data_IF_222883700735
#
_entry.id   IF_222883700735
#
_cell.length_a   1.000
_cell.length_b   1.000
_cell.length_c   1.000
_cell.angle_alpha   90.00
_cell.angle_beta   90.00
_cell.angle_gamma   90.00
#
_symmetry.space_group_name_H-M   'P 1'
#
loop_
_entity.id
_entity.type
_entity.pdbx_description
1 polymer ?
#
# COMPACT_ATOMS: atom_id res chain seq x y z
N UNK A 1 14.68 -25.02 4.55
CA UNK A 1 15.10 -24.50 3.49
C UNK A 1 14.29 -22.91 3.30
N UNK A 2 14.97 -22.73 3.11
CA UNK A 2 14.66 -20.72 2.54
C UNK A 2 13.15 -21.00 1.53
N UNK A 3 12.09 -20.72 1.96
CA UNK A 3 10.84 -20.45 0.73
C UNK A 3 11.27 -19.24 -0.55
N UNK A 4 12.19 -18.41 0.16
CA UNK A 4 12.91 -17.38 -0.90
C UNK A 4 13.62 -17.67 -1.80
N UNK A 5 14.39 -18.65 -1.47
CA UNK A 5 15.63 -18.92 -2.12
C UNK A 5 15.02 -20.10 -3.31
N UNK A 6 13.90 -20.72 -3.03
CA UNK A 6 13.06 -21.49 -4.10
C UNK A 6 12.01 -20.36 -5.16
N UNK A 7 11.77 -19.46 -4.57
CA UNK A 7 10.83 -18.39 -5.23
C UNK A 7 12.11 -17.80 -5.97
N UNK A 8 13.13 -17.52 -5.80
CA UNK A 8 14.10 -16.54 -6.49
C UNK A 8 14.51 -17.93 -7.75
N UNK A 9 14.52 -18.73 -7.40
CA UNK A 9 15.06 -20.08 -8.31
C UNK A 9 14.06 -20.29 -10.01
N UNK A 10 12.54 -19.87 -9.38
CA UNK A 10 11.83 -19.99 -10.03
C UNK A 10 11.77 -18.95 -10.65
N UNK A 11 11.64 -17.89 -10.25
CA UNK A 11 11.62 -16.66 -11.00
C UNK A 11 13.18 -16.65 -11.74
N UNK A 12 14.10 -17.15 -11.54
CA UNK A 12 15.26 -16.89 -12.95
C UNK A 12 14.90 -17.84 -14.18
N UNK A 13 13.73 -18.68 -13.52
CA UNK A 13 13.87 -19.91 -14.76
C UNK A 13 12.95 -19.53 -16.42
N UNK A 14 12.26 -18.42 -15.84
CA UNK A 14 11.63 -17.75 -16.90
C UNK A 14 10.24 -17.84 -16.77
N UNK A 15 9.59 -18.93 -15.72
CA UNK A 15 8.31 -19.23 -16.31
C UNK A 15 7.57 -18.71 -15.76
N UNK A 16 7.98 -17.78 -14.48
CA UNK A 16 7.27 -16.62 -13.48
C UNK A 16 6.62 -15.44 -14.49
N UNK A 17 7.39 -15.33 -15.50
CA UNK A 17 6.87 -14.05 -16.05
C UNK A 17 5.29 -13.86 -16.71
N UNK A 18 5.10 -15.09 -16.69
CA UNK A 18 3.70 -15.17 -17.08
C UNK A 18 2.51 -15.19 -15.80
N UNK A 19 3.22 -15.62 -14.79
CA UNK A 19 2.56 -15.82 -13.48
C UNK A 19 2.42 -14.28 -13.12
N UNK A 20 3.11 -13.78 -13.31
CA UNK A 20 3.45 -11.93 -12.97
C UNK A 20 2.92 -11.41 -13.42
N UNK A 21 2.41 -11.60 -14.45
CA UNK A 21 1.58 -10.66 -15.55
C UNK A 21 -0.22 -11.17 -15.14
N UNK A 22 -0.68 -12.03 -14.67
CA UNK A 22 -1.97 -12.42 -13.96
C UNK A 22 -2.21 -12.15 -12.59
N UNK A 23 -1.26 -12.61 -11.95
CA UNK A 23 -1.61 -12.88 -10.34
C UNK A 23 -0.89 -11.63 -9.42
N UNK A 24 -0.13 -10.52 -10.18
CA UNK A 24 0.76 -10.07 -9.09
C UNK A 24 -0.02 -8.59 -8.95
N UNK A 25 -0.05 -8.39 -7.81
CA UNK A 25 -1.03 -6.84 -7.57
C UNK A 25 0.86 -5.99 -7.12
N UNK A 26 0.36 -4.87 -7.23
CA UNK A 26 1.84 -4.18 -7.21
C UNK A 26 1.69 -3.15 -6.15
N UNK A 27 2.38 -3.34 -5.12
CA UNK A 27 2.64 -2.22 -3.55
C UNK A 27 3.01 -0.90 -4.53
N UNK A 28 1.90 0.01 -4.41
CA UNK A 28 1.93 1.74 -5.13
C UNK A 28 2.26 2.24 -3.52
N UNK A 29 2.00 2.35 -2.38
CA UNK A 29 2.13 3.17 -1.47
C UNK A 29 2.06 2.31 0.09
N UNK A 30 2.55 3.32 0.71
CA UNK A 30 3.02 2.59 2.50
C UNK A 30 2.68 3.91 2.95
N UNK A 31 1.33 3.95 4.02
CA UNK A 31 1.37 5.36 4.55
C UNK A 31 1.68 4.90 6.30
N UNK A 32 2.14 6.02 6.84
CA UNK A 32 2.64 5.70 8.17
C UNK A 32 2.40 6.39 8.79
N UNK A 33 1.50 6.03 9.73
CA UNK A 33 0.73 6.98 11.31
C UNK A 33 1.93 7.88 11.89
N UNK A 34 1.93 9.16 11.65
CA UNK A 34 2.38 10.50 12.08
C UNK A 34 2.37 11.77 12.98
N UNK A 35 1.82 11.17 14.26
CA UNK A 35 0.99 12.62 14.92
C UNK A 35 1.99 13.71 14.96
N UNK A 36 2.95 13.44 15.26
CA UNK A 36 4.42 14.34 15.19
C UNK A 36 4.67 14.77 13.86
N UNK A 37 3.93 15.02 12.71
CA UNK A 37 4.33 15.41 11.63
C UNK A 37 5.46 16.00 10.81
N UNK A 38 5.52 16.63 12.01
CA UNK A 38 6.82 17.66 11.41
C UNK A 38 8.51 17.43 11.78
N UNK A 39 8.29 16.48 12.71
CA UNK A 39 9.50 15.63 13.50
C UNK A 39 9.21 14.52 12.06
N UNK A 40 8.87 14.05 12.31
CA UNK A 40 8.52 12.86 11.46
C UNK A 40 8.82 12.62 10.04
N UNK A 41 8.50 14.22 9.61
CA UNK A 41 8.96 14.22 8.27
C UNK A 41 10.74 14.68 7.98
N UNK A 42 11.31 15.13 8.78
CA UNK A 42 12.00 15.21 8.67
C UNK A 42 13.16 14.22 8.60
N UNK A 43 12.87 13.23 9.45
CA UNK A 43 13.28 11.67 9.57
C UNK A 43 13.04 10.65 8.50
N UNK A 44 12.24 10.88 7.79
CA UNK A 44 12.12 10.11 6.52
C UNK A 44 12.59 11.34 5.20
N UNK A 45 12.43 12.04 5.13
CA UNK A 45 13.09 12.87 4.26
C UNK A 45 14.32 12.73 3.94
N UNK A 46 15.54 12.26 5.35
CA UNK A 46 16.78 12.10 5.40
C UNK A 46 16.94 10.39 5.43
N UNK A 47 15.48 9.83 5.60
CA UNK A 47 16.25 8.41 5.87
C UNK A 47 15.69 7.77 4.37
N UNK A 48 14.58 8.30 3.72
CA UNK A 48 14.48 8.18 2.31
C UNK A 48 15.27 9.18 1.13
N UNK A 49 15.73 9.96 1.79
CA UNK A 49 17.07 10.88 0.73
C UNK A 49 16.09 11.89 -0.48
N UNK A 50 15.02 12.25 0.38
CA UNK A 50 14.21 12.62 -0.87
C UNK A 50 13.51 13.49 0.07
N UNK A 51 13.07 15.14 -0.89
CA UNK A 51 12.18 16.01 -0.51
C UNK A 51 10.75 15.27 -0.50
N UNK A 52 9.61 15.84 -0.15
CA UNK A 52 8.51 15.21 -0.62
C UNK A 52 7.78 16.09 -1.21
N UNK A 53 6.79 15.31 -2.54
CA UNK A 53 6.52 15.95 -3.85
C UNK A 53 4.46 16.74 -3.28
N UNK A 54 4.34 16.11 -1.82
CA UNK A 54 3.29 16.55 -1.21
C UNK A 54 3.58 17.47 -0.07
N UNK A 55 3.43 18.15 0.06
CA UNK A 55 4.22 18.95 1.95
C UNK A 55 3.04 19.82 2.38
N UNK A 56 2.02 19.21 3.29
CA UNK A 56 0.83 19.77 3.84
C UNK A 56 0.47 19.45 4.56
N UNK A 57 -0.12 20.18 5.39
CA UNK A 57 -0.35 19.86 6.83
C UNK A 57 -1.05 18.40 7.24
N UNK A 58 -1.70 17.67 6.75
CA UNK A 58 -2.45 16.93 6.57
C UNK A 58 -1.88 15.92 6.23
N UNK A 59 -1.20 15.78 5.13
CA UNK A 59 -0.30 14.72 4.57
C UNK A 59 0.98 15.10 3.80
N UNK A 60 1.99 14.25 3.87
CA UNK A 60 3.26 14.29 3.55
C UNK A 60 3.41 12.73 2.61
N UNK A 61 3.57 13.25 1.12
CA UNK A 61 4.29 12.41 0.45
C UNK A 61 5.33 12.41 -0.23
N UNK A 62 6.14 10.89 -0.28
CA UNK A 62 7.38 11.14 -1.12
C UNK A 62 7.19 10.17 -2.53
N UNK A 63 8.01 10.08 -3.04
CA UNK A 63 8.19 9.17 -4.29
C UNK A 63 9.39 8.77 -4.15
N UNK A 64 9.68 7.35 -4.31
CA UNK A 64 10.62 6.61 -3.92
C UNK A 64 10.64 5.61 -5.42
N UNK A 65 11.47 5.99 -6.18
CA UNK A 65 10.98 5.00 -6.93
C UNK A 65 10.00 4.62 -7.73
N UNK A 66 9.27 3.15 -7.88
CA UNK A 66 7.70 3.31 -8.61
C UNK A 66 6.60 3.17 -7.41
N UNK A 67 7.07 3.69 -6.00
CA UNK A 67 6.53 3.76 -5.26
C UNK A 67 6.31 4.81 -4.39
N UNK A 68 5.37 5.26 -3.45
CA UNK A 68 4.74 6.43 -2.68
C UNK A 68 4.90 6.14 -1.33
N UNK A 69 5.69 6.94 -0.44
CA UNK A 69 5.39 7.07 0.81
C UNK A 69 4.86 8.04 1.28
N UNK A 70 3.71 7.70 2.36
CA UNK A 70 2.71 8.80 2.75
C UNK A 70 2.90 8.47 4.64
N UNK A 71 3.03 10.28 4.90
CA UNK A 71 3.09 10.15 6.29
C UNK A 71 1.62 10.78 6.40
N UNK A 72 0.39 10.61 7.47
CA UNK A 72 -0.87 11.10 7.90
C UNK A 72 -0.93 11.25 9.65
N UNK A 73 -0.92 11.90 10.03
CA UNK A 73 -0.85 13.02 11.10
C UNK A 73 -2.56 12.20 11.31
N UNK A 74 -3.48 11.98 10.79
CA UNK A 74 -5.10 11.27 11.14
C UNK A 74 -5.19 9.76 11.53
N UNK A 75 -4.02 9.21 10.76
CA UNK A 75 -4.03 8.06 10.76
C UNK A 75 -4.75 7.20 12.21
N UNK A 76 -5.67 6.02 11.63
CA UNK A 76 -6.26 5.64 13.11
C UNK A 76 -5.55 4.25 13.45
N UNK A 77 -4.77 4.13 12.62
CA UNK A 77 -3.90 2.27 12.47
C UNK A 77 -2.33 2.67 13.63
N UNK A 78 -2.21 1.76 14.51
CA UNK A 78 -0.96 1.65 15.07
C UNK A 78 0.21 1.68 14.49
N UNK A 79 0.03 1.23 13.14
CA UNK A 79 1.25 0.70 12.31
C UNK A 79 1.10 1.35 10.88
N UNK A 80 2.22 1.14 9.84
CA UNK A 80 2.10 1.34 8.66
C UNK A 80 1.41 0.14 7.74
N UNK A 81 0.70 0.96 6.65
CA UNK A 81 -0.95 0.48 5.82
C UNK A 81 -0.11 0.31 4.43
N UNK A 82 -0.09 -1.27 4.12
CA UNK A 82 0.61 -0.75 2.64
C UNK A 82 -0.60 -1.06 1.60
N UNK A 83 -0.60 -0.61 0.77
CA UNK A 83 -1.46 0.06 -0.43
C UNK A 83 -0.96 -1.00 -1.65
N UNK A 84 -1.94 -1.97 -2.28
CA UNK A 84 -1.98 -2.62 -3.47
C UNK A 84 -2.59 -1.57 -5.23
N UNK A 85 -2.24 -1.89 -5.63
CA UNK A 85 -2.63 -1.50 -6.78
C UNK A 85 -3.74 -2.53 -7.26
N UNK A 86 -4.85 -2.30 -7.91
CA UNK A 86 -6.07 -3.22 -7.97
C UNK A 86 -6.63 -2.64 -9.47
N UNK A 87 -7.01 -4.10 -10.36
CA UNK A 87 -7.89 -3.02 -11.60
C UNK A 87 -9.04 -2.76 -11.15
N UNK A 88 -9.67 -3.75 -10.32
CA UNK A 88 -11.12 -3.58 -9.83
C UNK A 88 -11.12 -4.00 -8.10
N UNK A 89 -11.48 -2.72 -7.47
CA UNK A 89 -11.31 -2.71 -5.84
C UNK A 89 -12.57 -3.32 -5.18
N UNK A 90 -13.79 -3.10 -6.00
CA UNK A 90 -14.87 -3.85 -5.33
C UNK A 90 -14.62 -5.40 -5.40
N UNK A 91 -14.23 -5.93 -6.68
CA UNK A 91 -13.72 -7.39 -6.63
C UNK A 91 -12.74 -7.95 -5.90
N UNK A 92 -11.52 -7.21 -5.86
CA UNK A 92 -10.69 -7.58 -4.67
C UNK A 92 -11.03 -7.47 -3.08
N UNK A 93 -12.11 -6.39 -2.82
CA UNK A 93 -12.76 -6.21 -1.76
C UNK A 93 -13.35 -7.66 -1.02
N UNK A 94 -14.23 -7.77 -1.94
CA UNK A 94 -15.31 -9.41 -1.96
C UNK A 94 -14.11 -10.32 -1.96
N UNK A 95 -13.49 -10.65 -2.82
CA UNK A 95 -12.49 -11.90 -2.54
C UNK A 95 -11.51 -12.05 -1.47
N UNK A 96 -10.94 -11.19 -0.49
CA UNK A 96 -10.55 -11.15 0.44
C UNK A 96 -11.13 -11.36 1.81
N UNK A 97 -13.01 -10.71 1.73
CA UNK A 97 -13.58 -10.75 2.40
C UNK A 97 -14.17 -12.10 2.67
N UNK A 98 -14.53 -12.78 1.51
CA UNK A 98 -14.42 -14.30 1.60
C UNK A 98 -13.30 -15.25 2.61
N UNK A 99 -12.27 -14.80 2.56
CA UNK A 99 -10.83 -15.63 3.34
C UNK A 99 -11.01 -15.29 4.51
N UNK A 100 -12.22 -14.16 4.74
CA UNK A 100 -12.30 -13.59 6.48
C UNK A 100 -12.02 -12.69 6.68
N UNK A 101 -11.52 -11.53 5.94
CA UNK A 101 -10.77 -10.32 6.11
C UNK A 101 -12.02 -9.56 6.69
N UNK A 102 -12.23 -8.21 7.87
CA UNK A 102 -13.32 -7.31 7.86
C UNK A 102 -12.90 -6.07 7.13
N UNK A 103 -13.91 -5.24 7.10
CA UNK A 103 -13.54 -4.14 6.02
C UNK A 103 -13.15 -3.35 7.54
N UNK A 104 -12.13 -2.58 6.89
CA UNK A 104 -11.55 -1.04 7.82
C UNK A 104 -12.11 0.17 7.09
N UNK A 105 -11.77 -0.15 5.76
CA UNK A 105 -12.04 1.25 5.13
C UNK A 105 -12.96 1.07 3.80
N UNK A 106 -14.50 1.05 3.82
CA UNK A 106 -14.72 1.16 2.84
C UNK A 106 -14.52 1.53 1.47
N UNK A 107 -14.60 1.80 0.09
CA UNK A 107 -14.64 2.38 -1.01
C UNK A 107 -14.81 3.63 -0.50
N UNK A 108 -13.85 4.22 -1.22
CA UNK A 108 -14.21 5.56 -0.94
C UNK A 108 -12.87 6.44 -2.17
N UNK A 109 -13.36 7.67 -2.64
CA UNK A 109 -12.93 8.03 -3.44
C UNK A 109 -12.39 9.41 -3.03
N UNK A 110 -11.41 9.38 -2.70
CA UNK A 110 -10.00 10.69 -2.48
C UNK A 110 -9.24 11.44 -3.02
N UNK A 111 -9.86 11.38 -4.87
CA UNK A 111 -9.54 12.13 -5.11
C UNK A 111 -9.91 11.64 -6.99
N UNK A 112 -10.58 12.56 -7.44
CA UNK A 112 -10.69 12.46 -8.28
C UNK A 112 -11.28 10.94 -9.29
N UNK A 113 -11.37 9.89 -8.42
CA UNK A 113 -11.76 8.74 -8.98
C UNK A 113 -10.79 7.94 -8.55
N UNK A 114 -9.60 8.72 -7.75
CA UNK A 114 -9.05 7.37 -7.07
C UNK A 114 -9.56 6.89 -5.77
N UNK A 115 -9.55 5.50 -6.04
CA UNK A 115 -10.07 4.67 -4.88
C UNK A 115 -9.40 3.98 -3.93
N UNK A 116 -9.81 4.30 -2.72
CA UNK A 116 -9.14 3.44 -1.53
C UNK A 116 -10.03 2.73 -0.74
N UNK A 117 -9.72 1.43 -0.10
CA UNK A 117 -10.24 1.00 0.85
C UNK A 117 -9.58 0.33 1.64
N UNK A 118 -9.74 -0.44 2.89
CA UNK A 118 -8.90 -1.41 3.62
C UNK A 118 -9.30 -2.29 4.40
N UNK A 119 -8.65 -3.40 4.59
CA UNK A 119 -9.51 -4.34 5.83
C UNK A 119 -8.21 -4.43 6.58
N UNK A 120 -9.29 -5.95 7.54
CA UNK A 120 -8.21 -6.38 8.56
C UNK A 120 -8.40 -7.42 8.51
N UNK A 121 -7.41 -8.03 8.75
CA UNK A 121 -7.11 -9.74 9.07
C UNK A 121 -7.43 -9.64 10.08
N UNK A 122 -7.36 -11.59 10.52
CA UNK A 122 -7.74 -11.61 12.23
C UNK A 122 -6.93 -11.65 13.03
N UNK A 123 -5.41 -11.10 12.61
CA UNK A 123 -4.26 -10.59 13.11
C UNK A 123 -4.54 -9.21 13.54
N UNK A 124 -5.00 -8.56 12.87
CA UNK A 124 -5.46 -7.08 12.94
C UNK A 124 -4.20 -6.28 11.86
N UNK A 125 -3.63 -6.72 11.10
CA UNK A 125 -2.97 -6.16 10.05
C UNK A 125 -4.19 -5.62 9.11
N UNK A 126 -3.93 -4.18 9.31
CA UNK A 126 -4.48 -3.29 7.56
C UNK A 126 -3.81 -3.62 6.47
N UNK A 127 -4.69 -3.94 5.83
CA UNK A 127 -4.16 -4.14 4.51
C UNK A 127 -4.83 -3.08 3.34
N UNK A 128 -4.35 -2.04 2.26
CA UNK A 128 -5.20 -1.39 1.44
C UNK A 128 -5.17 -1.30 0.23
N UNK A 129 -6.12 -1.20 -0.52
CA UNK A 129 -6.41 -1.60 -1.86
C UNK A 129 -6.59 -0.11 -2.40
N UNK A 130 -5.84 0.22 -4.08
CA UNK A 130 -6.22 1.15 -4.67
C UNK A 130 -6.14 1.36 -5.83
N UNK A 131 -7.45 2.01 -6.66
CA UNK A 131 -7.83 2.34 -7.74
C UNK A 131 -7.63 3.01 -8.99
N UNK A 132 -6.75 3.65 -9.47
CA UNK A 132 -6.91 4.78 -10.40
C UNK A 132 -7.58 4.71 -11.36
N UNK A 133 -8.62 4.99 -11.67
CA UNK A 133 -9.01 5.50 -12.59
C UNK A 133 -8.65 5.96 -13.77
N UNK A 134 -8.67 5.82 -15.02
CA UNK A 134 -8.06 5.71 -16.21
C UNK A 134 -8.31 7.13 -16.64
#
# INVERSE_FOLDING_TARGET
MDSRRAKLLYLADGKSSRVDKISMNKVSLIVYPAKELASTKQIFSKFLGAEPYVDGPYYVGYKVGDMEIGLDPNAQSAGPVTYIEVADIKSSLQEIIALGATIQQDVKDVDNGLLIASVKDKDGNILGFRQNLQ
#
